data_IF_696372119498
#
_entry.id   IF_696372119498
#
_cell.length_a   1.000
_cell.length_b   1.000
_cell.length_c   1.000
_cell.angle_alpha   90.00
_cell.angle_beta   90.00
_cell.angle_gamma   90.00
#
_symmetry.space_group_name_H-M   'P 1'
#
loop_
_entity.id
_entity.type
_entity.pdbx_description
1 polymer ?
#
# COMPACT_ATOMS: atom_id res chain seq x y z
N UNK A 1 15.26 -2.52 -3.50
CA UNK A 1 15.79 -1.24 -4.06
C UNK A 1 15.32 -1.02 -5.78
N UNK A 2 14.90 -0.04 -5.95
CA UNK A 2 15.01 0.91 -7.43
C UNK A 2 14.93 1.84 -7.77
N UNK A 3 15.06 2.30 -9.07
CA UNK A 3 15.69 3.90 -9.02
C UNK A 3 14.43 4.28 -10.35
N UNK A 4 13.82 5.36 -10.14
CA UNK A 4 12.88 5.98 -11.17
C UNK A 4 12.97 7.69 -10.76
N UNK A 5 12.44 8.15 -11.96
CA UNK A 5 11.78 9.44 -12.72
C UNK A 5 10.46 9.86 -12.00
N UNK A 6 10.30 9.37 -10.88
CA UNK A 6 8.57 9.56 -10.20
C UNK A 6 8.71 11.10 -10.27
N UNK A 7 7.85 12.25 -10.47
CA UNK A 7 7.46 12.95 -9.82
C UNK A 7 7.71 12.60 -7.96
N UNK A 8 7.97 14.01 -7.38
CA UNK A 8 7.96 14.39 -6.54
C UNK A 8 9.47 13.47 -5.54
N UNK A 9 10.15 13.05 -6.38
CA UNK A 9 11.89 12.88 -5.85
C UNK A 9 12.59 14.21 -5.43
N UNK A 10 13.90 13.83 -5.18
CA UNK A 10 14.55 14.82 -4.84
C UNK A 10 15.70 15.05 -6.40
N UNK A 11 15.95 14.58 -7.14
CA UNK A 11 16.75 14.91 -8.46
C UNK A 11 15.72 14.34 -9.95
N UNK A 12 16.71 13.46 -10.66
CA UNK A 12 16.13 13.34 -11.86
C UNK A 12 15.76 11.96 -11.25
N UNK A 13 16.73 10.81 -11.19
CA UNK A 13 16.36 9.75 -11.03
C UNK A 13 16.63 9.51 -9.69
N UNK A 14 15.95 8.65 -8.77
CA UNK A 14 16.09 8.78 -7.28
C UNK A 14 15.50 7.07 -6.64
N UNK A 15 15.83 6.85 -6.00
CA UNK A 15 16.87 5.50 -5.34
C UNK A 15 14.93 5.49 -4.67
N UNK A 16 14.37 3.95 -4.67
CA UNK A 16 13.30 3.71 -3.63
C UNK A 16 13.62 2.59 -2.82
N UNK A 17 12.68 2.26 -1.56
CA UNK A 17 12.43 1.19 -1.28
C UNK A 17 11.18 0.55 -1.30
N UNK A 18 10.78 -0.33 -1.76
CA UNK A 18 9.69 -1.14 -1.53
C UNK A 18 9.79 -3.05 -0.94
N UNK A 19 8.52 -3.43 -0.45
CA UNK A 19 8.25 -4.72 -0.26
C UNK A 19 7.73 -5.39 -1.36
N UNK A 20 8.25 -6.71 -1.46
CA UNK A 20 7.92 -7.68 -2.41
C UNK A 20 6.52 -8.47 -1.35
N UNK A 21 5.66 -8.12 -1.38
CA UNK A 21 4.07 -8.64 -0.92
C UNK A 21 3.22 -8.28 -1.92
N UNK A 22 1.98 -9.49 -1.86
CA UNK A 22 0.89 -9.68 -2.28
C UNK A 22 -0.41 -8.23 -2.64
N UNK A 23 0.41 -6.92 -2.71
CA UNK A 23 -0.56 -5.89 -2.73
C UNK A 23 0.53 -4.73 -3.08
N UNK A 24 0.79 -3.57 -3.68
CA UNK A 24 1.62 -2.51 -4.29
C UNK A 24 1.19 -1.82 -3.23
N UNK A 25 2.69 -1.59 -1.93
CA UNK A 25 2.80 -0.71 -0.85
C UNK A 25 3.14 0.34 -1.79
N UNK A 26 2.98 1.54 -1.05
CA UNK A 26 3.57 3.09 -1.41
C UNK A 26 5.23 2.92 -1.32
N UNK A 27 5.95 3.34 -2.35
CA UNK A 27 7.48 2.98 -2.14
C UNK A 27 7.79 4.21 -1.19
N UNK A 28 8.96 4.24 -0.32
CA UNK A 28 9.98 4.91 0.12
C UNK A 28 11.02 5.61 -0.56
N UNK A 29 10.48 6.53 -0.53
CA UNK A 29 11.84 7.55 -1.18
C UNK A 29 12.93 7.34 -0.14
N UNK A 30 14.01 7.35 -0.51
CA UNK A 30 15.40 7.16 0.68
C UNK A 30 15.69 8.65 0.47
N UNK A 31 16.22 9.14 2.21
CA UNK A 31 16.90 10.30 1.77
C UNK A 31 17.92 10.11 1.68
N UNK A 32 18.45 11.92 1.80
CA UNK A 32 19.63 11.81 2.04
C UNK A 32 21.06 11.33 2.55
N UNK A 33 22.23 10.99 2.52
CA UNK A 33 23.17 11.27 1.45
C UNK A 33 22.66 10.36 0.29
N UNK A 34 21.75 9.38 0.39
CA UNK A 34 21.73 8.42 -0.80
C UNK A 34 21.15 9.05 -1.97
N UNK A 35 20.16 9.73 -1.96
CA UNK A 35 19.37 10.39 -3.24
C UNK A 35 19.85 11.91 -2.70
N UNK A 36 20.69 12.57 -4.08
CA UNK A 36 20.52 13.95 -4.15
C UNK A 36 19.65 14.41 -5.01
N UNK A 37 19.65 16.03 -5.61
CA UNK A 37 19.45 16.69 -6.19
C UNK A 37 20.10 16.59 -8.01
N UNK A 38 20.81 15.11 -8.25
CA UNK A 38 21.14 14.63 -9.22
C UNK A 38 20.54 13.34 -9.45
N UNK A 39 20.84 12.66 -10.86
CA UNK A 39 20.58 11.17 -10.97
C UNK A 39 21.18 10.43 -10.10
N UNK A 40 20.54 9.23 -8.92
CA UNK A 40 21.36 8.72 -8.47
C UNK A 40 20.30 7.22 -8.61
N UNK A 41 21.05 6.39 -9.17
CA UNK A 41 21.17 4.98 -9.75
C UNK A 41 21.47 3.97 -8.86
N UNK A 42 21.18 2.70 -9.26
CA UNK A 42 22.11 1.99 -9.24
C UNK A 42 22.67 1.65 -7.83
N UNK A 43 21.51 0.49 -6.81
CA UNK A 43 21.39 0.82 -5.49
C UNK A 43 21.72 -0.48 -4.90
N UNK A 44 23.09 -1.07 -4.14
CA UNK A 44 22.99 -2.14 -3.55
C UNK A 44 23.49 -2.23 -2.20
N UNK A 45 23.35 -3.11 -1.54
CA UNK A 45 23.60 -3.38 -0.27
C UNK A 45 23.54 -4.39 0.44
N UNK A 46 24.37 -4.79 1.43
CA UNK A 46 24.66 -6.13 1.92
C UNK A 46 24.27 -5.73 3.16
N UNK A 47 22.76 -6.47 3.25
CA UNK A 47 21.79 -6.55 4.79
C UNK A 47 22.75 -6.98 6.06
N UNK A 48 23.70 -7.89 6.12
CA UNK A 48 24.58 -8.07 7.34
C UNK A 48 25.63 -7.04 7.57
N UNK A 49 27.02 -6.63 6.63
CA UNK A 49 27.70 -5.70 6.89
C UNK A 49 27.06 -4.14 6.85
N UNK A 50 25.79 -3.95 6.31
CA UNK A 50 25.27 -2.59 6.25
C UNK A 50 26.34 -1.82 5.46
N UNK A 51 26.96 -2.30 4.15
CA UNK A 51 27.80 -1.74 3.55
C UNK A 51 27.07 -1.95 2.44
N UNK A 52 27.13 -0.56 1.69
CA UNK A 52 26.21 -0.63 0.39
C UNK A 52 27.12 0.26 -1.00
N UNK A 53 26.77 0.48 -1.89
CA UNK A 53 26.40 1.79 -2.72
C UNK A 53 25.98 1.88 -3.95
N UNK A 54 26.03 3.09 -4.44
CA UNK A 54 25.02 3.31 -4.93
C UNK A 54 25.97 4.64 -6.32
N UNK A 55 25.61 4.71 -7.68
CA UNK A 55 25.84 5.63 -8.87
C UNK A 55 25.59 6.54 -8.79
N UNK A 56 26.10 8.03 -8.67
CA UNK A 56 25.44 9.02 -8.90
C UNK A 56 26.26 9.99 -10.08
N UNK A 57 25.59 10.96 -10.88
CA UNK A 57 26.15 11.93 -11.50
C UNK A 57 26.06 13.61 -10.31
N UNK A 58 25.99 13.19 -9.33
CA UNK A 58 26.10 14.35 -7.89
C UNK A 58 27.45 15.35 -8.31
N UNK A 59 27.25 16.79 -8.55
CA UNK A 59 28.64 17.62 -8.24
C UNK A 59 30.02 16.78 -7.09
N UNK A 60 30.98 17.01 -7.46
CA UNK A 60 32.32 16.40 -6.59
C UNK A 60 32.56 15.39 -7.08
N UNK A 61 32.05 14.44 -7.80
CA UNK A 61 32.70 13.20 -8.64
C UNK A 61 33.98 14.11 -9.84
N UNK A 62 34.52 12.53 -9.94
CA UNK A 62 35.32 12.64 -11.16
C UNK A 62 35.31 12.58 -12.54
N UNK A 63 33.79 11.88 -12.88
CA UNK A 63 33.48 11.37 -14.16
C UNK A 63 32.11 11.70 -14.08
N UNK A 64 30.74 11.33 -15.09
CA UNK A 64 29.74 11.93 -15.20
C UNK A 64 29.13 10.84 -14.20
N UNK A 65 29.30 9.63 -13.87
CA UNK A 65 28.63 8.51 -13.16
C UNK A 65 29.61 7.94 -12.05
N UNK A 66 29.21 8.33 -10.66
CA UNK A 66 30.36 8.16 -9.74
C UNK A 66 29.93 6.62 -8.85
N UNK A 67 30.47 5.77 -8.51
CA UNK A 67 29.99 5.21 -7.47
C UNK A 67 30.76 5.55 -6.01
N UNK A 68 29.23 5.74 -5.13
CA UNK A 68 29.69 5.94 -3.90
C UNK A 68 29.59 4.79 -2.57
N UNK A 69 30.33 5.06 -1.56
CA UNK A 69 30.31 4.52 -0.51
C UNK A 69 29.35 4.23 -0.02
N UNK A 70 28.67 4.25 1.02
CA UNK A 70 28.12 3.94 2.11
C UNK A 70 27.17 2.89 3.25
N UNK A 71 27.48 3.18 4.78
CA UNK A 71 27.29 2.09 5.76
C UNK A 71 25.74 3.01 6.01
N UNK A 72 24.84 1.92 5.94
CA UNK A 72 23.32 2.19 6.55
C UNK A 72 23.64 1.70 7.99
N UNK A 73 23.32 3.02 8.82
CA UNK A 73 23.34 3.64 9.95
C UNK A 73 22.01 3.48 10.58
N UNK A 74 20.94 3.58 10.13
CA UNK A 74 19.38 3.15 10.38
C UNK A 74 18.29 2.36 8.94
N UNK A 75 18.30 0.88 8.84
CA UNK A 75 17.43 0.66 7.51
C UNK A 75 16.18 0.90 7.82
N UNK A 76 15.75 1.25 6.51
CA UNK A 76 14.48 1.30 6.37
C UNK A 76 13.33 0.58 6.84
N UNK A 77 12.86 1.20 7.70
CA UNK A 77 11.21 0.92 8.23
C UNK A 77 10.21 1.33 7.65
N UNK A 78 9.66 -0.14 7.11
CA UNK A 78 8.21 -0.08 6.49
C UNK A 78 7.15 0.20 7.26
N UNK A 79 5.94 0.39 7.16
CA UNK A 79 4.98 0.52 8.03
C UNK A 79 4.66 -0.81 8.08
N UNK A 80 3.97 -1.02 9.21
CA UNK A 80 3.39 -2.65 8.90
C UNK A 80 1.96 -2.50 8.39
N UNK A 81 1.52 -3.49 7.46
CA UNK A 81 0.30 -3.81 7.18
C UNK A 81 -0.05 -4.83 6.37
N UNK A 82 -1.19 -5.32 6.72
CA UNK A 82 -2.27 -6.18 6.24
C UNK A 82 -3.59 -5.86 5.07
N UNK A 83 -3.41 -7.31 4.33
CA UNK A 83 -4.45 -7.07 3.35
C UNK A 83 -5.98 -7.89 3.70
N UNK A 84 -6.85 -7.07 3.85
CA UNK A 84 -7.48 -6.98 3.98
C UNK A 84 -8.54 -7.41 2.41
N UNK A 85 -9.31 -8.67 2.32
CA UNK A 85 -9.51 -9.48 1.13
C UNK A 85 -10.94 -9.97 1.32
N UNK A 86 -11.52 -10.03 0.26
CA UNK A 86 -13.24 -10.41 0.93
C UNK A 86 -14.20 -10.83 -0.52
N UNK A 87 -15.38 -10.91 -0.59
CA UNK A 87 -16.49 -10.93 -1.39
C UNK A 87 -17.52 -10.26 -1.04
N UNK A 88 -18.09 -9.62 -2.15
CA UNK A 88 -19.78 -8.74 -1.81
C UNK A 88 -20.68 -9.83 -2.42
N UNK A 89 -21.77 -10.50 -1.59
CA UNK A 89 -22.59 -10.66 -2.25
C UNK A 89 -24.11 -10.37 -1.65
N UNK A 90 -25.26 -10.68 -2.63
CA UNK A 90 -26.24 -10.42 -2.16
C UNK A 90 -27.38 -11.33 -1.02
N UNK A 91 -27.72 -10.66 0.16
CA UNK A 91 -27.91 -10.95 1.39
C UNK A 91 -29.10 -12.58 0.87
N UNK A 92 -29.64 -12.51 0.54
CA UNK A 92 -31.08 -13.28 0.27
C UNK A 92 -30.71 -14.27 -1.19
N UNK A 93 -30.25 -14.50 -2.38
CA UNK A 93 -29.74 -14.58 -3.29
C UNK A 93 -28.34 -15.71 -3.15
N UNK A 94 -27.21 -14.96 -2.50
CA UNK A 94 -25.91 -15.85 -2.64
C UNK A 94 -25.13 -14.85 -4.10
N UNK A 95 -25.75 -14.45 -4.58
CA UNK A 95 -25.17 -14.06 -5.96
C UNK A 95 -24.24 -13.19 -5.67
N UNK A 96 -23.03 -12.72 -6.44
CA UNK A 96 -21.75 -12.20 -6.70
C UNK A 96 -22.53 -10.45 -6.81
N UNK A 97 -22.09 -9.38 -5.71
CA UNK A 97 -22.32 -8.44 -6.36
C UNK A 97 -21.58 -7.32 -6.77
N UNK A 98 -21.41 -6.90 -8.13
CA UNK A 98 -19.93 -6.57 -8.84
C UNK A 98 -20.29 -5.19 -9.19
N UNK A 99 -19.13 -4.27 -9.01
CA UNK A 99 -19.45 -3.15 -8.70
C UNK A 99 -19.56 -2.07 -7.97
N UNK A 100 -20.12 -3.33 -6.74
CA UNK A 100 -19.99 -3.06 -5.25
C UNK A 100 -18.85 -1.79 -4.76
N UNK A 101 -19.19 -0.79 -3.60
CA UNK A 101 -17.86 -0.22 -3.11
C UNK A 101 -17.81 -0.98 -1.83
N UNK A 102 -16.41 -1.36 -1.50
CA UNK A 102 -16.19 -1.52 -0.24
C UNK A 102 -14.84 -0.31 0.61
N UNK A 103 -15.09 0.57 1.68
CA UNK A 103 -14.31 1.48 1.79
C UNK A 103 -13.97 0.88 3.77
N UNK A 104 -12.87 1.34 3.82
CA UNK A 104 -12.44 1.13 5.16
C UNK A 104 -12.15 2.72 5.83
N UNK A 105 -12.94 3.20 6.84
CA UNK A 105 -12.88 4.29 7.87
C UNK A 105 -12.19 3.49 8.89
N UNK A 106 -11.71 5.33 9.43
CA UNK A 106 -10.69 5.02 10.39
C UNK A 106 -11.79 5.70 11.86
N UNK A 107 -11.53 5.83 13.03
CA UNK A 107 -12.29 6.21 13.98
C UNK A 107 -12.96 6.84 14.12
N UNK A 108 -12.71 8.17 13.69
CA UNK A 108 -13.70 9.86 13.08
C UNK A 108 -14.58 9.45 12.15
N UNK A 109 -14.19 8.18 11.24
CA UNK A 109 -15.18 7.91 9.89
C UNK A 109 -14.78 8.94 9.28
N UNK A 110 -13.20 9.23 8.75
CA UNK A 110 -13.23 9.40 7.32
C UNK A 110 -12.25 7.72 6.56
N UNK A 111 -12.95 8.24 4.65
CA UNK A 111 -12.37 7.32 4.40
C UNK A 111 -10.35 6.96 4.22
N UNK A 112 -10.15 6.05 4.53
CA UNK A 112 -8.99 5.60 4.65
C UNK A 112 -8.30 4.57 3.26
N UNK A 113 -9.12 4.00 2.53
CA UNK A 113 -9.43 3.50 1.64
C UNK A 113 -10.27 2.87 0.84
N UNK A 114 -10.82 2.66 -0.39
CA UNK A 114 -12.01 2.23 -1.26
C UNK A 114 -11.68 1.28 -1.82
N UNK A 115 -12.24 1.19 -2.61
CA UNK A 115 -12.14 -0.32 -3.96
C UNK A 115 -13.41 -0.48 -4.56
N UNK A 116 -13.88 -0.62 -5.78
CA UNK A 116 -14.48 -1.04 -6.40
C UNK A 116 -14.02 -2.73 -6.37
N UNK A 117 -15.45 -3.46 -6.18
CA UNK A 117 -15.52 -5.07 -6.03
C UNK A 117 -15.27 -4.98 -7.94
N UNK A 118 -14.90 -6.16 -7.79
CA UNK A 118 -14.14 -6.76 -9.20
C UNK A 118 -15.71 -7.69 -10.28
N UNK A 119 -14.92 -8.24 -11.18
CA UNK A 119 -16.08 -9.02 -11.82
C UNK A 119 -16.19 -10.69 -11.28
N UNK A 120 -15.50 -10.97 -10.33
CA UNK A 120 -15.37 -11.77 -9.68
C UNK A 120 -16.29 -11.83 -7.95
N UNK A 121 -16.70 -10.11 -8.01
CA UNK A 121 -17.68 -10.30 -6.79
C UNK A 121 -16.43 -9.89 -5.18
N UNK A 122 -14.51 -9.95 -5.68
CA UNK A 122 -13.70 -9.65 -4.62
C UNK A 122 -13.40 -8.19 -5.10
N UNK A 123 -12.83 -8.02 -3.97
CA UNK A 123 -11.89 -6.87 -3.04
C UNK A 123 -10.59 -7.07 -2.56
N UNK A 124 -9.65 -6.11 -2.36
CA UNK A 124 -8.42 -6.30 -1.59
C UNK A 124 -8.73 -4.59 -1.18
N UNK A 125 -7.93 -4.86 0.26
CA UNK A 125 -7.90 -3.08 0.74
C UNK A 125 -6.57 -3.19 1.62
N UNK A 126 -5.61 -2.63 1.25
CA UNK A 126 -4.44 -2.53 2.44
C UNK A 126 -5.19 -1.60 3.51
N UNK A 127 -4.61 -2.40 4.88
CA UNK A 127 -4.97 -1.38 6.16
C UNK A 127 -3.60 -1.42 6.74
N UNK A 128 -3.08 -0.41 7.84
CA UNK A 128 -2.24 -0.44 8.56
C UNK A 128 -2.58 -1.77 9.93
N UNK A 129 -1.80 -1.92 10.85
CA UNK A 129 -1.57 -3.21 11.48
C UNK A 129 -1.66 -2.74 12.85
N UNK A 130 -2.55 -3.36 13.66
CA UNK A 130 -3.07 -2.74 15.31
C UNK A 130 -3.93 -1.31 15.21
N UNK A 131 -4.57 -1.71 13.60
CA UNK A 131 -5.26 -0.27 14.12
C UNK A 131 -7.47 -0.91 13.71
N UNK A 132 -7.71 -0.16 14.39
CA UNK A 132 -9.52 -0.26 14.23
C UNK A 132 -10.09 0.67 13.37
N UNK A 133 -10.69 -0.40 12.35
CA UNK A 133 -11.37 0.15 11.41
C UNK A 133 -12.86 -0.12 11.31
N UNK A 134 -14.07 0.70 10.06
CA UNK A 134 -14.91 0.78 10.25
C UNK A 134 -15.32 -0.22 8.08
N UNK A 135 -15.20 -0.92 8.11
CA UNK A 135 -15.36 -1.71 7.06
C UNK A 135 -16.98 -1.34 6.52
N UNK A 136 -16.83 -0.81 5.46
CA UNK A 136 -18.59 -0.39 4.63
C UNK A 136 -18.62 -0.91 3.46
N UNK A 137 -19.60 -1.35 3.12
CA UNK A 137 -19.75 -1.90 1.56
C UNK A 137 -20.95 -1.26 1.14
N UNK A 138 -20.99 -0.94 -0.02
CA UNK A 138 -22.11 -0.02 -0.93
C UNK A 138 -22.29 -0.09 -2.41
N UNK A 139 -23.47 -0.67 -2.74
CA UNK A 139 -24.28 -0.34 -4.15
C UNK A 139 -25.71 0.36 -4.11
N UNK A 140 -25.95 0.93 -5.42
CA UNK A 140 -26.84 1.59 -5.74
C UNK A 140 -28.39 0.17 -5.88
N UNK A 141 -29.44 0.71 -5.01
CA UNK A 141 -30.21 -0.36 -4.62
C UNK A 141 -30.00 -1.59 -3.75
N UNK A 142 -29.39 -1.58 -3.21
CA UNK A 142 -28.88 -2.13 -1.85
C UNK A 142 -28.60 -1.21 -0.68
N UNK A 143 -29.15 -1.82 0.67
CA UNK A 143 -28.66 -1.31 1.95
C UNK A 143 -27.19 -1.53 2.39
N UNK A 144 -26.97 -0.01 2.59
CA UNK A 144 -25.18 -0.35 3.00
C UNK A 144 -25.05 -0.76 4.29
N UNK A 145 -23.90 -1.73 4.09
CA UNK A 145 -23.48 -2.58 5.44
C UNK A 145 -22.04 -2.00 6.25
N UNK A 146 -22.17 -2.18 7.36
CA UNK A 146 -20.85 -1.64 7.92
C UNK A 146 -20.44 -3.04 8.53
N UNK A 147 -19.16 -2.96 9.48
CA UNK A 147 -18.52 -4.25 10.09
C UNK A 147 -17.44 -3.77 10.41
N UNK A 148 -16.68 -3.64 11.99
CA UNK A 148 -16.00 -3.09 12.58
C UNK A 148 -15.14 -3.89 12.70
N UNK A 149 -13.61 -3.98 12.65
CA UNK A 149 -12.64 -4.90 12.77
C UNK A 149 -11.54 -4.39 13.02
N UNK A 150 -10.67 -4.58 13.57
CA UNK A 150 -9.16 -4.77 14.19
C UNK A 150 -8.32 -5.38 13.53
N UNK A 151 -7.09 -4.92 12.90
CA UNK A 151 -5.78 -5.44 12.42
C UNK A 151 -4.99 -5.97 13.41
N UNK A 152 -4.66 -6.97 13.67
CA UNK A 152 -3.39 -7.91 14.38
C UNK A 152 -1.90 -6.42 14.12
N UNK A 153 -0.96 -7.18 14.87
CA UNK A 153 0.33 -6.62 15.14
C UNK A 153 1.41 -7.55 13.73
N UNK A 154 0.22 -8.70 12.98
CA UNK A 154 1.21 -9.52 12.17
C UNK A 154 1.19 -8.85 10.95
N UNK A 155 2.69 -8.36 10.32
CA UNK A 155 2.63 -7.77 9.26
C UNK A 155 2.08 -8.55 8.04
N UNK A 156 1.79 -8.08 6.86
CA UNK A 156 1.68 -8.92 5.84
C UNK A 156 0.27 -9.74 6.00
N UNK A 157 -0.17 -10.20 7.11
CA UNK A 157 -1.51 -10.74 7.25
C UNK A 157 -2.39 -10.74 6.29
N UNK A 158 -3.15 -11.76 5.62
CA UNK A 158 -4.71 -11.61 4.31
C UNK A 158 -6.19 -11.79 6.12
N UNK A 159 -6.37 -10.95 5.80
CA UNK A 159 -7.67 -10.88 6.62
C UNK A 159 -8.71 -11.31 5.50
N UNK A 160 -9.46 -12.81 5.70
CA UNK A 160 -10.74 -12.70 4.69
C UNK A 160 -11.80 -12.76 5.66
N UNK A 161 -13.02 -11.68 4.53
CA UNK A 161 -14.21 -11.17 4.78
C UNK A 161 -15.82 -11.24 4.30
N UNK A 162 -16.46 -11.70 4.64
CA UNK A 162 -17.60 -11.80 3.38
C UNK A 162 -18.72 -10.14 4.23
N UNK A 163 -19.30 -9.50 2.86
CA UNK A 163 -20.13 -8.58 3.08
C UNK A 163 -21.22 -8.74 2.35
N UNK A 164 -22.23 -9.13 3.29
CA UNK A 164 -23.79 -9.53 2.72
C UNK A 164 -24.89 -7.72 2.74
N UNK A 165 -24.86 -8.03 1.47
CA UNK A 165 -25.57 -6.44 1.08
C UNK A 165 -27.19 -6.93 0.77
N UNK A 166 -27.89 -6.40 1.42
CA UNK A 166 -29.63 -6.31 1.60
C UNK A 166 -30.11 -5.30 0.61
N UNK A 167 -31.00 -5.64 -0.16
CA UNK A 167 -32.00 -4.70 -0.81
C UNK A 167 -33.15 -4.47 0.20
N UNK A 168 -32.74 -2.81 0.08
CA UNK A 168 -34.10 -2.23 0.44
C UNK A 168 -35.39 -2.55 0.35
N UNK A 169 -36.19 -2.57 1.39
CA UNK A 169 -37.09 -2.98 0.97
C UNK A 169 -37.97 -1.74 0.55
N UNK A 170 -38.88 -1.41 -0.63
CA UNK A 170 -39.23 -0.76 -1.04
C UNK A 170 -40.46 -0.82 -0.18
N UNK A 171 -40.91 -0.18 0.92
CA UNK A 171 -41.63 0.45 1.57
C UNK A 171 -42.68 0.96 0.55
N UNK A 172 -43.67 0.37 -0.03
CA UNK A 172 -44.74 1.16 -0.99
C UNK A 172 -45.83 1.84 -0.30
#
# INVERSE_FOLDING_TARGET
YFSSDKDGGMGGFDVYATRLVDYTPEPILLNKPINSSADDVTFIINSKTRKGYVSSNRSGGVGDDDLYSFIEEEPVIFKCRQLITGEVRDQNTTEIIRGAVVAIKDADGNVVEEVVVDEEGMFELPAYCDTSYKLEGSKEGYTTQSKSLTTSMEADKKLKLLILLGTGEILE
#
